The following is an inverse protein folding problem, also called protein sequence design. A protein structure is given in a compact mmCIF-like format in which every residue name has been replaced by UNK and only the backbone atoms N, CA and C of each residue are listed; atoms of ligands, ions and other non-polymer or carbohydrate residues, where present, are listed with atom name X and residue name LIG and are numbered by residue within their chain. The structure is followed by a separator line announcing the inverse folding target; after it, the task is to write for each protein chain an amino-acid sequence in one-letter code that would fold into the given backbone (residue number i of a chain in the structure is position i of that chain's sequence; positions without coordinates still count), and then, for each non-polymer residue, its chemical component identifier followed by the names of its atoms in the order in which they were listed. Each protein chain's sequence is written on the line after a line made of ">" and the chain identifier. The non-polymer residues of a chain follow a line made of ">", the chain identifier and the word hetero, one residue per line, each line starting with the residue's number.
data_IF_949262267277
#
_entry.id   IF_949262267277
#
_cell.length_a   1.000
_cell.length_b   1.000
_cell.length_c   1.000
_cell.angle_alpha   90.00
_cell.angle_beta   90.00
_cell.angle_gamma   90.00
#
_symmetry.space_group_name_H-M   'P 1'
#
loop_
_entity.id
_entity.type
_entity.pdbx_description
1 polymer ?
#
# COMPACT_ATOMS: atom_id res chain seq x y z
N UNK A 1 -7.27 -5.68 29.92
CA UNK A 1 -7.82 -5.41 28.72
C UNK A 1 -9.23 -5.84 28.29
N UNK A 2 -10.08 -4.76 28.15
CA UNK A 2 -11.77 -4.94 27.98
C UNK A 2 -11.88 -5.45 26.49
N UNK A 3 -12.99 -5.78 26.25
CA UNK A 3 -13.34 -6.34 25.05
C UNK A 3 -13.55 -5.24 24.04
N UNK A 4 -13.94 -4.01 24.49
CA UNK A 4 -13.32 -2.63 23.51
C UNK A 4 -11.89 -2.74 22.58
N UNK A 5 -11.48 -2.54 23.92
CA UNK A 5 -9.90 -2.56 23.55
C UNK A 5 -9.17 -3.37 22.83
N UNK A 6 -9.48 -4.82 22.95
CA UNK A 6 -9.25 -6.02 22.18
C UNK A 6 -9.32 -6.10 20.72
N UNK A 7 -10.94 -5.48 20.53
CA UNK A 7 -11.62 -5.16 19.10
C UNK A 7 -10.90 -4.07 18.62
N UNK A 8 -10.42 -2.98 19.49
CA UNK A 8 -9.88 -1.91 18.80
C UNK A 8 -8.05 -2.26 18.08
N UNK A 9 -7.83 -3.10 19.02
CA UNK A 9 -6.53 -3.56 18.50
C UNK A 9 -6.72 -4.63 17.21
N UNK A 10 -7.69 -5.35 17.26
CA UNK A 10 -7.89 -6.07 15.76
C UNK A 10 -8.44 -5.40 14.83
N UNK A 11 -9.05 -4.51 14.84
CA UNK A 11 -9.60 -3.36 14.23
C UNK A 11 -8.07 -2.68 13.29
N UNK A 12 -7.14 -2.62 14.12
CA UNK A 12 -5.78 -1.82 13.80
C UNK A 12 -4.65 -3.29 13.06
N UNK A 13 -5.17 -3.91 13.70
CA UNK A 13 -4.15 -5.03 13.06
C UNK A 13 -4.62 -5.12 11.19
N UNK A 14 -6.13 -5.56 11.33
CA UNK A 14 -6.89 -5.40 10.02
C UNK A 14 -6.89 -4.68 9.19
N UNK A 15 -6.55 -3.58 9.26
CA UNK A 15 -6.13 -2.04 8.26
C UNK A 15 -5.17 -2.12 7.93
N UNK A 16 -4.06 -2.62 8.76
CA UNK A 16 -2.43 -2.41 8.10
C UNK A 16 -1.98 -3.36 7.57
N UNK A 17 -3.16 -4.92 7.86
CA UNK A 17 -2.71 -5.99 7.19
C UNK A 17 -3.33 -5.95 5.63
N UNK A 18 -4.55 -5.05 5.57
CA UNK A 18 -5.34 -5.13 4.41
C UNK A 18 -4.38 -3.91 3.45
N UNK A 19 -4.23 -3.31 4.21
CA UNK A 19 -3.28 -1.71 3.57
C UNK A 19 -2.12 -2.86 2.83
N UNK A 20 -1.29 -3.61 3.83
CA UNK A 20 -0.22 -3.75 3.28
C UNK A 20 -0.54 -4.68 2.14
N UNK A 21 -1.19 -5.85 1.93
CA UNK A 21 -1.48 -6.88 0.91
C UNK A 21 -1.92 -6.19 -0.13
N UNK A 22 -2.94 -5.17 -0.24
CA UNK A 22 -3.87 -4.47 -1.34
C UNK A 22 -2.15 -3.54 -1.82
N UNK A 23 -1.13 -2.86 -1.36
CA UNK A 23 -0.26 -2.25 -1.34
C UNK A 23 0.83 -3.45 -2.19
N UNK A 24 1.28 -4.31 -1.42
CA UNK A 24 1.94 -5.82 -2.06
C UNK A 24 1.20 -6.19 -3.23
N UNK A 25 -0.74 -6.60 -3.36
CA UNK A 25 -0.94 -6.78 -4.69
C UNK A 25 -0.68 -5.46 -5.70
N UNK A 26 -1.30 -4.47 -5.72
CA UNK A 26 -1.08 -3.23 -6.57
C UNK A 26 0.39 -2.87 -7.34
N UNK A 27 1.42 -3.24 -6.52
CA UNK A 27 3.10 -2.47 -6.69
C UNK A 27 3.28 -3.84 -7.79
N UNK A 28 2.73 -5.25 -7.19
CA UNK A 28 2.99 -6.21 -8.33
C UNK A 28 2.62 -6.36 -9.35
N UNK A 29 1.34 -5.69 -9.56
CA UNK A 29 0.62 -5.62 -10.88
C UNK A 29 1.40 -4.44 -11.44
N UNK A 30 1.69 -3.80 -10.69
CA UNK A 30 1.99 -2.48 -11.70
C UNK A 30 3.97 -2.61 -12.30
N UNK A 31 4.67 -3.48 -11.34
CA UNK A 31 5.86 -3.69 -11.95
C UNK A 31 5.50 -5.35 -12.74
N UNK A 32 4.61 -5.64 -13.01
CA UNK A 32 4.23 -7.07 -14.23
C UNK A 32 4.36 -6.26 -15.59
N UNK A 33 3.47 -4.81 -15.13
CA UNK A 33 2.69 -3.80 -16.26
C UNK A 33 4.24 -3.19 -16.74
N UNK A 34 4.89 -2.83 -16.27
CA UNK A 34 6.01 -2.45 -16.28
C UNK A 34 7.03 -2.95 -17.04
N UNK A 35 7.70 -4.62 -16.54
CA UNK A 35 8.10 -4.95 -17.49
C UNK A 35 7.78 -5.74 -18.84
N UNK A 36 6.48 -5.63 -18.78
CA UNK A 36 5.80 -6.16 -20.15
C UNK A 36 6.06 -5.08 -21.23
N UNK A 37 5.81 -3.51 -20.70
CA UNK A 37 5.81 -2.72 -21.79
C UNK A 37 6.97 -2.16 -21.67
N UNK A 38 7.93 -2.61 -21.25
CA UNK A 38 9.50 -2.29 -21.21
C UNK A 38 10.02 -3.30 -22.46
N UNK A 39 9.27 -4.73 -21.95
CA UNK A 39 9.80 -5.95 -23.35
C UNK A 39 9.57 -5.72 -24.74
N UNK A 40 8.44 -4.73 -24.54
CA UNK A 40 7.77 -4.72 -26.46
C UNK A 40 8.15 -3.30 -26.95
N UNK A 41 8.45 -2.33 -26.04
CA UNK A 41 9.03 -1.14 -26.41
C UNK A 41 9.95 -0.73 -25.53
N UNK A 42 11.12 -0.89 -25.50
CA UNK A 42 12.38 -0.60 -25.05
C UNK A 42 12.80 1.19 -25.36
N UNK A 43 12.24 1.95 -26.01
CA UNK A 43 12.09 3.46 -26.13
C UNK A 43 11.68 3.97 -25.09
N UNK A 44 10.54 3.45 -24.59
CA UNK A 44 9.87 3.92 -23.60
C UNK A 44 9.88 3.87 -22.60
N UNK A 45 11.01 2.99 -21.83
CA UNK A 45 11.63 2.81 -20.79
C UNK A 45 11.58 3.72 -20.21
N UNK A 46 12.12 4.98 -20.24
CA UNK A 46 12.23 6.25 -19.66
C UNK A 46 10.86 6.51 -19.17
N UNK A 47 10.31 6.95 -20.17
CA UNK A 47 8.85 7.46 -19.49
C UNK A 47 8.16 6.17 -19.26
N UNK A 48 7.85 5.15 -18.96
CA UNK A 48 7.29 4.22 -18.52
C UNK A 48 7.53 3.81 -16.90
N UNK A 49 9.02 3.94 -16.66
CA UNK A 49 9.86 4.44 -15.38
C UNK A 49 8.92 5.31 -14.54
N UNK A 50 9.07 6.57 -14.76
CA UNK A 50 8.20 7.65 -14.71
C UNK A 50 7.07 7.95 -14.04
N UNK A 51 6.31 6.95 -15.00
CA UNK A 51 5.40 6.72 -14.90
C UNK A 51 4.53 5.54 -13.59
N UNK A 52 5.73 4.52 -13.80
CA UNK A 52 5.85 3.17 -12.52
C UNK A 52 5.69 3.89 -10.98
N UNK A 53 7.01 5.46 -10.92
CA UNK A 53 7.30 5.55 -9.71
C UNK A 53 6.56 6.49 -9.13
N UNK A 54 5.32 7.41 -10.15
CA UNK A 54 4.27 8.03 -9.45
C UNK A 54 3.07 7.15 -8.74
N UNK A 55 2.76 5.81 -10.04
CA UNK A 55 1.43 5.18 -9.38
C UNK A 55 1.89 4.43 -7.76
N UNK A 56 3.82 4.26 -8.14
CA UNK A 56 3.93 3.73 -6.72
C UNK A 56 4.15 4.10 -5.75
N UNK A 57 4.19 5.61 -5.72
CA UNK A 57 4.47 6.62 -4.29
C UNK A 57 2.75 6.58 -4.28
N UNK A 58 1.47 6.93 -4.77
CA UNK A 58 0.05 6.42 -4.60
C UNK A 58 -0.43 5.47 -4.14
N UNK A 59 0.04 4.43 -4.15
CA UNK A 59 -0.12 3.33 -3.53
C UNK A 59 0.72 2.69 -2.16
N UNK A 60 2.07 3.76 -2.06
CA UNK A 60 2.47 3.93 -0.98
C UNK A 60 1.59 5.08 0.36
N UNK A 61 1.52 5.98 -0.88
CA UNK A 61 0.67 7.25 0.55
C UNK A 61 -0.78 6.45 0.94
N UNK A 62 -1.63 5.98 0.44
CA UNK A 62 -2.75 4.84 0.50
C UNK A 62 -2.34 4.11 2.00
N UNK A 63 -1.30 3.53 1.66
CA UNK A 63 -0.55 2.42 2.57
C UNK A 63 -0.28 3.27 4.48
N UNK A 64 0.59 4.33 3.64
CA UNK A 64 1.07 5.34 4.95
C UNK A 64 -0.45 5.39 5.58
N UNK A 65 -1.26 6.45 4.84
CA UNK A 65 -2.80 6.61 5.71
C UNK A 65 -3.03 5.56 6.63
N UNK A 66 -2.94 4.12 5.96
CA UNK A 66 -3.35 3.04 6.54
C UNK A 66 -2.80 2.78 8.04
N UNK A 67 -1.52 3.01 7.82
CA UNK A 67 -0.71 2.86 9.09
C UNK A 67 -1.64 4.34 9.71
N UNK A 68 -0.81 5.40 9.44
CA UNK A 68 -1.13 6.64 10.32
C UNK A 68 -2.72 6.38 11.57
N UNK A 69 -3.67 6.04 10.73
CA UNK A 69 -5.08 5.28 11.27
C UNK A 69 -4.98 3.80 12.24
N UNK A 70 -4.02 3.12 11.54
CA UNK A 70 -4.03 2.24 12.57
C UNK A 70 -3.44 2.90 14.02
N UNK A 71 -2.34 3.24 13.47
CA UNK A 71 -1.20 3.67 15.07
C UNK A 71 -2.37 4.58 16.06
N UNK A 72 -3.24 5.19 15.28
CA UNK A 72 -4.14 6.29 15.97
C UNK A 72 -5.17 5.22 17.24
N UNK A 73 -5.56 4.39 16.01
CA UNK A 73 -6.44 3.31 16.77
C UNK A 73 -5.80 2.86 18.55
N UNK A 74 -4.65 2.41 18.11
CA UNK A 74 -4.06 1.86 19.00
C UNK A 74 -3.03 2.41 19.58
N UNK A 75 -2.80 3.43 20.01
CA UNK A 75 -2.31 4.17 20.89
C UNK A 75 -2.96 5.14 21.27
N UNK A 76 -4.07 5.91 20.70
CA UNK A 76 -4.95 7.17 21.23
C UNK A 76 -6.27 7.19 21.75
N UNK A 77 -6.94 6.13 20.71
CA UNK A 77 -8.30 5.60 21.42
C UNK A 77 -8.35 4.41 22.27
N UNK A 78 -7.28 3.97 22.06
CA UNK A 78 -7.40 2.54 23.25
C UNK A 78 -6.48 3.11 24.47
#
# INVERSE_FOLDING_TARGET
>A
MGEATAMLYLAGAVLMGLGALGAAVGIGILGARFLEGAARQPELIPMLRTQMFIVMGLVDAVQMIAVGIAMYILFAVV
#
